data_IF_568451159259
#
_entry.id   IF_568451159259
#
_cell.length_a   1.000
_cell.length_b   1.000
_cell.length_c   1.000
_cell.angle_alpha   90.00
_cell.angle_beta   90.00
_cell.angle_gamma   90.00
#
_symmetry.space_group_name_H-M   'P 1'
#
loop_
_entity.id
_entity.type
_entity.pdbx_description
1 polymer ?
#
# COMPACT_ATOMS: atom_id res chain seq x y z
N UNK A 1 -2.49 -21.89 22.73
CA UNK A 1 -2.08 -21.95 21.30
C UNK A 1 -0.63 -22.63 21.42
N UNK A 2 -0.19 -24.24 20.77
CA UNK A 2 1.15 -24.21 20.22
C UNK A 2 1.90 -23.54 19.55
N UNK A 3 2.49 -22.73 20.23
CA UNK A 3 3.95 -21.61 19.71
C UNK A 3 3.60 -20.41 20.11
N UNK A 4 2.78 -19.56 20.26
CA UNK A 4 1.98 -18.36 20.89
C UNK A 4 2.03 -18.13 22.38
N UNK A 5 2.21 -17.42 22.70
CA UNK A 5 2.18 -16.54 24.35
C UNK A 5 0.70 -16.02 24.52
N UNK A 6 -0.08 -17.08 25.16
CA UNK A 6 -1.04 -16.38 25.67
C UNK A 6 -1.31 -15.37 26.57
N UNK A 7 -0.54 -14.92 27.24
CA UNK A 7 -0.49 -13.96 27.47
C UNK A 7 -0.10 -12.66 27.13
N UNK A 8 0.89 -12.73 26.03
CA UNK A 8 1.00 -11.99 25.51
C UNK A 8 0.09 -11.05 24.62
N UNK A 9 -0.76 -12.56 23.87
CA UNK A 9 -1.83 -12.59 23.00
C UNK A 9 -2.83 -11.44 23.92
N UNK A 10 -2.96 -12.00 25.37
CA UNK A 10 -3.96 -11.19 26.27
C UNK A 10 -3.52 -9.81 26.30
N UNK A 11 -2.30 -9.39 26.11
CA UNK A 11 -1.64 -7.82 26.39
C UNK A 11 -2.00 -7.21 25.08
N UNK A 12 -2.03 -8.03 23.94
CA UNK A 12 -2.34 -7.10 22.90
C UNK A 12 -4.19 -7.04 22.53
N UNK A 13 -5.03 -7.90 22.61
CA UNK A 13 -5.85 -7.68 22.92
C UNK A 13 -6.80 -6.99 24.20
N UNK A 14 -5.80 -6.54 24.93
CA UNK A 14 -6.44 -5.96 25.84
C UNK A 14 -6.20 -4.53 25.97
N UNK A 15 -5.36 -4.12 24.89
CA UNK A 15 -4.32 -2.90 24.34
C UNK A 15 -5.47 -2.42 22.93
N UNK A 16 -6.02 -3.24 22.29
CA UNK A 16 -6.72 -3.02 21.61
C UNK A 16 -8.36 -2.64 21.91
N UNK A 17 -9.02 -3.28 23.40
CA UNK A 17 -9.88 -3.10 23.66
C UNK A 17 -9.62 -1.85 24.49
N UNK A 18 -8.44 -1.53 24.77
CA UNK A 18 -8.36 -0.22 25.95
C UNK A 18 -8.49 1.17 24.77
N UNK A 19 -8.20 1.16 23.59
CA UNK A 19 -8.42 2.23 22.59
C UNK A 19 -9.86 2.55 21.69
N UNK A 20 -10.56 1.58 22.06
CA UNK A 20 -11.99 2.06 22.02
C UNK A 20 -12.77 2.58 23.67
N UNK A 21 -12.39 1.98 24.62
CA UNK A 21 -12.89 1.99 25.74
C UNK A 21 -12.53 3.37 26.58
N UNK A 22 -11.29 3.99 25.94
CA UNK A 22 -10.64 5.08 26.49
C UNK A 22 -11.56 5.80 25.02
N UNK A 23 -12.17 6.19 24.21
CA UNK A 23 -12.94 6.80 23.18
C UNK A 23 -11.42 7.27 22.04
N UNK A 24 -10.23 6.84 21.98
CA UNK A 24 -9.74 6.93 21.04
C UNK A 24 -9.80 6.69 19.52
N UNK A 25 -10.71 5.41 19.74
CA UNK A 25 -11.42 4.92 18.06
C UNK A 25 -12.91 4.15 18.59
N UNK A 26 -13.56 5.01 17.58
CA UNK A 26 -14.73 4.01 17.76
C UNK A 26 -15.01 2.57 17.44
N UNK A 27 -13.85 2.02 17.05
CA UNK A 27 -13.86 0.43 17.12
C UNK A 27 -12.68 -0.27 16.64
N UNK A 28 -12.57 -1.34 16.59
CA UNK A 28 -11.04 -2.12 16.28
C UNK A 28 -11.27 -3.78 15.93
N UNK A 29 -10.29 -3.81 14.73
CA UNK A 29 -10.83 -5.32 14.57
C UNK A 29 -9.14 -5.66 14.25
N UNK A 30 -9.05 -6.86 14.78
CA UNK A 30 -7.24 -7.25 15.04
C UNK A 30 -7.50 -9.09 14.34
N UNK A 31 -6.90 -9.13 13.70
CA UNK A 31 -6.58 -10.68 13.26
C UNK A 31 -4.95 -10.91 12.97
N UNK A 32 -5.09 -12.46 13.88
CA UNK A 32 -3.45 -12.62 13.90
C UNK A 32 -3.40 -14.52 13.45
N UNK A 33 -2.48 -14.19 12.87
CA UNK A 33 -1.81 -15.77 11.80
C UNK A 33 -1.13 -16.07 12.38
N UNK A 34 -0.62 -17.71 12.35
CA UNK A 34 0.27 -18.21 12.56
C UNK A 34 0.58 -19.10 12.24
N UNK A 35 1.67 -19.87 11.31
CA UNK A 35 2.00 -20.79 10.46
C UNK A 35 0.97 -20.84 9.68
N UNK A 36 0.73 -19.82 8.88
CA UNK A 36 -0.28 -19.61 7.55
C UNK A 36 -1.87 -20.10 7.86
N UNK A 37 -2.26 -20.21 9.51
CA UNK A 37 -3.49 -20.36 9.53
C UNK A 37 -3.96 -18.83 10.38
N UNK A 38 -5.58 -18.29 10.79
CA UNK A 38 -5.32 -17.45 11.42
C UNK A 38 -6.08 -18.11 12.42
N UNK A 39 -5.45 -17.93 13.91
CA UNK A 39 -5.76 -18.15 14.80
C UNK A 39 -6.09 -17.66 15.67
N UNK A 40 -6.57 -16.13 15.88
CA UNK A 40 -7.72 -15.21 16.48
C UNK A 40 -8.34 -14.11 15.51
N UNK A 41 -9.61 -14.09 15.65
CA UNK A 41 -10.33 -12.67 15.36
C UNK A 41 -10.76 -12.10 16.22
N UNK A 42 -11.08 -10.83 16.65
CA UNK A 42 -11.33 -10.21 17.44
C UNK A 42 -12.20 -8.57 17.14
N UNK A 43 -13.31 -8.31 17.73
CA UNK A 43 -14.04 -6.90 17.06
C UNK A 43 -14.24 -6.10 18.49
N UNK A 44 -13.61 -4.72 18.57
CA UNK A 44 -13.83 -4.30 19.85
C UNK A 44 -14.86 -2.91 19.22
N UNK A 45 -15.38 -2.20 19.67
CA UNK A 45 -16.38 -1.36 19.68
C UNK A 45 -18.14 -1.31 18.89
N UNK A 46 -17.80 -0.39 18.04
CA UNK A 46 -19.13 -0.33 17.67
C UNK A 46 -19.32 -0.90 16.27
N UNK A 47 -18.24 -1.51 15.74
CA UNK A 47 -18.09 -3.03 14.77
C UNK A 47 -18.39 -4.24 14.77
N UNK A 48 -18.89 -4.62 14.07
CA UNK A 48 -19.06 -6.19 13.77
C UNK A 48 -18.22 -6.41 12.82
N UNK A 49 -17.81 -8.00 12.87
CA UNK A 49 -16.92 -8.79 12.19
C UNK A 49 -17.39 -8.60 10.50
N UNK A 50 -18.13 -8.30 9.76
CA UNK A 50 -18.12 -7.72 8.89
C UNK A 50 -18.35 -6.31 7.88
N UNK A 51 -18.02 -5.80 9.51
CA UNK A 51 -17.83 -4.22 9.12
C UNK A 51 -16.32 -4.28 7.98
N UNK A 52 -16.45 -2.88 7.31
CA UNK A 52 -15.17 -2.82 6.32
C UNK A 52 -14.72 -1.24 6.67
N UNK A 53 -13.44 -1.96 6.77
CA UNK A 53 -12.69 0.00 6.94
C UNK A 53 -11.79 0.33 5.69
N UNK A 54 -11.85 1.68 5.55
CA UNK A 54 -10.62 2.22 4.49
C UNK A 54 -9.06 1.65 4.75
N UNK A 55 -8.39 0.93 3.95
CA UNK A 55 -7.12 0.64 4.55
C UNK A 55 -6.23 1.55 3.99
N UNK A 56 -6.44 2.39 3.07
CA UNK A 56 -5.86 3.60 3.00
C UNK A 56 -4.23 3.07 2.07
N UNK A 57 -3.59 3.73 2.52
CA UNK A 57 -1.54 3.38 2.14
C UNK A 57 -1.40 1.45 2.77
N UNK A 58 -1.95 0.82 3.30
CA UNK A 58 -1.82 -0.72 3.66
C UNK A 58 -2.50 -1.50 2.68
N UNK A 59 -2.72 -1.06 1.88
CA UNK A 59 -2.96 -1.62 0.17
C UNK A 59 -1.60 -1.73 -0.73
N UNK A 60 -1.04 -0.85 -0.06
CA UNK A 60 0.42 -0.86 -1.17
C UNK A 60 1.13 -2.68 -0.90
N UNK A 61 1.02 -3.25 -0.13
CA UNK A 61 1.44 -4.83 0.09
C UNK A 61 0.73 -5.59 -1.15
N UNK A 62 -0.41 -5.37 -1.61
CA UNK A 62 -1.29 -5.94 -2.10
C UNK A 62 -0.95 -5.64 -3.82
N UNK A 63 -0.68 -4.50 -4.02
CA UNK A 63 0.08 -3.94 -5.17
C UNK A 63 1.36 -4.59 -5.55
N UNK A 64 2.22 -4.58 -3.89
CA UNK A 64 3.08 -5.30 -4.59
C UNK A 64 3.33 -6.77 -4.87
N UNK A 65 2.19 -7.11 -4.57
CA UNK A 65 2.14 -8.93 -4.98
C UNK A 65 1.18 -9.33 -5.55
N UNK A 66 1.06 -7.94 -7.01
CA UNK A 66 0.38 -8.14 -7.88
C UNK A 66 1.47 -7.99 -8.81
N UNK A 67 2.38 -7.27 -8.69
CA UNK A 67 3.33 -6.58 -9.75
C UNK A 67 4.44 -7.79 -9.39
N UNK A 68 4.93 -8.12 -8.13
CA UNK A 68 5.59 -9.43 -8.11
C UNK A 68 4.79 -10.59 -8.83
N UNK A 69 3.81 -11.10 -8.98
CA UNK A 69 2.97 -11.85 -10.01
C UNK A 69 3.14 -11.71 -11.44
N UNK A 70 3.14 -10.68 -11.62
CA UNK A 70 3.72 -9.82 -13.18
C UNK A 70 4.91 -10.35 -13.39
N UNK A 71 5.69 -10.15 -12.43
CA UNK A 71 7.26 -10.45 -12.76
C UNK A 71 8.05 -12.17 -13.11
N UNK A 72 6.51 -12.74 -11.85
CA UNK A 72 6.90 -14.38 -12.50
C UNK A 72 6.40 -14.41 -13.46
N UNK A 73 5.35 -13.92 -14.04
CA UNK A 73 5.29 -14.41 -15.72
C UNK A 73 5.48 -13.58 -16.99
N UNK A 74 6.67 -12.88 -16.75
CA UNK A 74 7.64 -12.05 -17.57
C UNK A 74 6.78 -10.77 -18.27
N UNK A 75 5.43 -10.63 -17.72
CA UNK A 75 4.87 -9.19 -18.07
C UNK A 75 5.55 -7.96 -17.40
N UNK A 76 6.21 -7.84 -16.41
CA UNK A 76 7.02 -6.83 -16.01
C UNK A 76 8.25 -7.27 -15.93
N UNK A 77 9.36 -6.25 -16.23
CA UNK A 77 10.28 -6.20 -15.95
C UNK A 77 10.91 -5.18 -15.14
N UNK A 78 11.20 -4.62 -13.76
CA UNK A 78 11.18 -3.73 -12.87
C UNK A 78 12.50 -3.05 -13.23
N UNK A 79 13.55 -3.96 -14.16
CA UNK A 79 15.00 -2.72 -14.06
C UNK A 79 14.45 -2.05 -15.23
N UNK A 80 12.98 -1.99 -16.13
CA UNK A 80 12.93 -1.61 -17.39
C UNK A 80 12.57 0.03 -16.71
N UNK A 81 12.54 1.32 -17.63
CA UNK A 81 11.84 2.19 -17.53
C UNK A 81 9.85 1.58 -17.40
N UNK A 82 9.51 3.02 -16.64
CA UNK A 82 7.92 3.28 -17.07
C UNK A 82 7.50 3.60 -18.04
N UNK A 83 7.84 3.99 -19.15
CA UNK A 83 7.73 4.20 -20.09
C UNK A 83 7.29 3.12 -20.85
N UNK A 84 8.05 1.99 -20.75
CA UNK A 84 7.54 0.78 -21.50
C UNK A 84 6.79 0.53 -21.80
N UNK A 85 5.96 0.04 -20.72
CA UNK A 85 4.28 0.18 -19.45
C UNK A 85 3.32 1.00 -20.16
N UNK A 86 3.66 2.40 -19.76
CA UNK A 86 2.90 3.74 -19.38
C UNK A 86 3.53 4.66 -20.60
N UNK A 87 3.53 5.06 -21.55
CA UNK A 87 3.95 5.79 -23.01
C UNK A 87 3.87 7.31 -22.24
N UNK A 88 2.68 7.78 -21.08
CA UNK A 88 2.32 9.10 -21.46
C UNK A 88 2.85 9.90 -19.88
N UNK A 89 3.89 8.63 -19.14
CA UNK A 89 4.62 8.86 -18.06
C UNK A 89 5.69 9.68 -18.35
N UNK A 90 6.36 9.54 -19.58
CA UNK A 90 7.92 10.04 -20.13
C UNK A 90 7.71 11.39 -20.16
N UNK A 91 7.04 12.12 -20.02
CA UNK A 91 7.35 13.62 -19.85
C UNK A 91 8.68 14.27 -18.54
N UNK A 92 8.70 15.18 -18.70
CA UNK A 92 9.39 15.98 -17.56
C UNK A 92 10.79 15.26 -17.27
N UNK A 93 11.46 14.74 -17.89
CA UNK A 93 12.72 13.66 -17.88
C UNK A 93 12.68 12.76 -16.95
N UNK A 94 10.91 12.01 -16.68
CA UNK A 94 11.04 10.82 -16.10
C UNK A 94 11.13 9.30 -16.86
N UNK A 95 11.65 9.66 -18.47
CA UNK A 95 11.58 8.36 -19.21
C UNK A 95 12.66 7.44 -19.41
N UNK A 96 13.32 7.79 -17.86
CA UNK A 96 14.33 6.80 -17.34
C UNK A 96 13.97 6.39 -15.94
N UNK A 97 12.80 6.88 -15.66
CA UNK A 97 12.48 6.08 -13.60
C UNK A 97 12.17 4.64 -14.35
N UNK A 98 12.95 4.05 -13.52
CA UNK A 98 12.44 2.36 -13.59
C UNK A 98 11.20 2.12 -12.72
N UNK A 99 10.94 0.87 -12.86
CA UNK A 99 9.17 0.14 -12.06
C UNK A 99 10.00 0.19 -10.85
N UNK A 100 11.19 -0.53 -10.22
CA UNK A 100 11.63 -0.62 -9.54
C UNK A 100 12.02 0.69 -8.38
N UNK A 101 11.99 2.19 -9.17
CA UNK A 101 12.23 2.81 -8.45
C UNK A 101 10.66 3.14 -7.68
N UNK A 102 9.97 3.84 -8.76
CA UNK A 102 8.56 3.58 -8.19
C UNK A 102 7.89 2.81 -7.10
N UNK A 103 8.45 1.54 -7.15
CA UNK A 103 7.96 0.48 -5.77
C UNK A 103 8.61 0.83 -4.81
N UNK A 104 9.85 1.37 -5.19
CA UNK A 104 10.80 1.44 -3.75
C UNK A 104 10.58 3.22 -3.29
N UNK A 105 9.56 3.62 -3.76
CA UNK A 105 9.93 5.13 -3.72
C UNK A 105 11.04 6.39 -3.75
N UNK A 106 11.99 5.63 -4.86
CA UNK A 106 12.97 6.20 -5.20
C UNK A 106 13.03 7.32 -6.07
N UNK A 107 12.03 7.05 -7.05
CA UNK A 107 11.37 7.43 -8.30
C UNK A 107 11.79 9.27 -8.38
N UNK A 108 12.31 9.91 -7.97
CA UNK A 108 12.20 11.57 -7.77
C UNK A 108 11.22 12.43 -7.78
N UNK A 109 9.73 12.01 -7.34
CA UNK A 109 8.79 13.04 -7.31
C UNK A 109 7.83 12.26 -6.56
N UNK A 110 8.13 13.11 -5.01
CA UNK A 110 7.32 11.80 -4.05
C UNK A 110 6.01 12.78 -3.96
N UNK A 111 5.73 13.89 -4.57
CA UNK A 111 4.47 14.95 -4.32
C UNK A 111 3.27 13.83 -5.20
N UNK A 112 4.02 13.36 -6.61
CA UNK A 112 2.82 13.08 -7.37
C UNK A 112 1.33 13.64 -7.00
N UNK A 113 1.07 14.77 -7.57
CA UNK A 113 -0.23 15.28 -7.04
C UNK A 113 -1.40 14.70 -8.26
N UNK A 114 -2.34 13.92 -7.50
CA UNK A 114 -3.39 13.26 -8.26
C UNK A 114 -4.83 12.62 -6.85
N UNK A 115 -5.45 13.61 -7.49
CA UNK A 115 -6.47 13.54 -6.44
C UNK A 115 -8.09 13.34 -7.05
N UNK A 116 -9.25 13.24 -6.42
CA UNK A 116 -10.98 13.17 -6.89
C UNK A 116 -10.60 13.96 -7.74
N UNK A 117 -11.47 14.07 -8.80
CA UNK A 117 -11.87 13.16 -9.67
C UNK A 117 -10.82 12.07 -10.47
N UNK A 118 -10.00 13.23 -10.98
CA UNK A 118 -8.90 12.47 -11.48
C UNK A 118 -8.11 11.28 -11.65
N UNK A 119 -7.80 10.55 -10.64
CA UNK A 119 -7.71 9.68 -10.51
C UNK A 119 -8.82 8.33 -10.67
N UNK A 120 -9.87 8.75 -10.91
CA UNK A 120 -11.27 7.56 -11.46
C UNK A 120 -11.21 7.26 -12.39
N UNK A 121 -10.56 7.92 -13.59
CA UNK A 121 -10.31 7.35 -15.06
C UNK A 121 -9.12 7.48 -15.70
N UNK A 122 -9.24 6.75 -16.59
CA UNK A 122 -8.01 6.19 -17.14
C UNK A 122 -7.04 7.74 -17.57
N UNK A 123 -7.76 8.32 -18.35
CA UNK A 123 -7.31 9.38 -19.28
C UNK A 123 -7.10 10.49 -18.08
N UNK A 124 -7.74 10.57 -16.56
CA UNK A 124 -7.04 11.79 -15.62
C UNK A 124 -6.20 11.47 -14.81
N UNK A 125 -5.79 10.10 -15.15
CA UNK A 125 -4.47 9.41 -14.42
C UNK A 125 -3.44 9.87 -15.41
N UNK A 126 -3.72 9.12 -17.03
CA UNK A 126 -2.57 9.79 -17.76
C UNK A 126 -2.34 10.85 -17.59
N UNK A 127 -3.42 12.14 -17.65
CA UNK A 127 -3.03 13.49 -17.91
C UNK A 127 -2.34 13.74 -16.29
N UNK A 128 -2.30 13.23 -15.35
CA UNK A 128 -1.38 13.90 -14.27
C UNK A 128 -0.01 12.94 -14.27
N UNK A 129 0.15 12.00 -14.54
CA UNK A 129 1.59 11.51 -15.31
C UNK A 129 2.26 12.75 -16.13
N UNK A 130 1.60 12.72 -16.95
CA UNK A 130 2.34 13.67 -17.96
C UNK A 130 2.49 15.55 -17.38
N UNK A 131 2.21 15.44 -16.09
CA UNK A 131 2.55 16.96 -15.25
C UNK A 131 3.26 16.91 -14.53
N UNK A 132 3.77 15.60 -13.89
CA UNK A 132 4.61 15.39 -13.02
C UNK A 132 6.07 15.56 -13.33
N UNK A 133 6.70 16.38 -12.52
CA UNK A 133 8.25 17.18 -12.81
C UNK A 133 9.10 15.90 -11.37
N UNK A 134 10.33 15.51 -12.18
CA UNK A 134 11.35 15.46 -11.50
C UNK A 134 11.72 16.40 -10.40
N UNK A 135 11.82 15.77 -8.82
CA UNK A 135 12.06 17.17 -8.02
C UNK A 135 13.96 16.75 -7.78
N UNK A 136 14.23 15.50 -8.17
CA UNK A 136 16.13 15.18 -7.54
C UNK A 136 15.91 13.84 -8.98
N UNK A 137 17.22 13.39 -8.52
CA UNK A 137 17.54 12.18 -10.13
C UNK A 137 17.04 11.03 -9.02
N UNK A 138 16.26 10.12 -9.43
CA UNK A 138 15.91 8.89 -9.92
C UNK A 138 16.95 7.80 -8.82
N UNK A 139 16.41 7.12 -7.90
CA UNK A 139 17.71 6.31 -7.47
C UNK A 139 18.58 7.03 -6.07
N UNK A 140 18.09 8.24 -6.34
CA UNK A 140 19.34 9.04 -5.05
C UNK A 140 18.44 9.12 -3.64
N UNK A 141 17.51 9.28 -3.52
CA UNK A 141 16.64 9.28 -2.06
C UNK A 141 15.24 8.39 -2.39
N UNK A 142 14.91 8.64 -0.94
CA UNK A 142 13.27 8.12 -0.47
C UNK A 142 12.68 9.27 -0.64
#
# INVERSE_FOLDING_TARGET
MAGLSETQVQKLLDRCRREVEEGLLPSCQVALAYEGKVVLEETFGEADPSTRYALYSATKPMVAGAVWALMGDGAIDVSRPVVDYVPEFGSNDKDRVTVEQVMLHTSGFPQAPLGPPKWTTREGRLAAFQKWRLEWEPGTRY
#
